data_IF_836765040650
#
_entry.id   IF_836765040650
#
_cell.length_a   1.000
_cell.length_b   1.000
_cell.length_c   1.000
_cell.angle_alpha   90.00
_cell.angle_beta   90.00
_cell.angle_gamma   90.00
#
_symmetry.space_group_name_H-M   'P 1'
#
loop_
_entity.id
_entity.type
_entity.pdbx_description
1 polymer ?
#
# COMPACT_ATOMS: atom_id res chain seq x y z
N UNK A 1 -7.43 -11.43 18.16
CA UNK A 1 -9.14 -10.28 17.60
C UNK A 1 -8.52 -8.80 17.25
N UNK A 2 -9.27 -8.53 16.37
CA UNK A 2 -8.65 -7.05 16.01
C UNK A 2 -9.17 -6.13 17.18
N UNK A 3 -7.63 -5.41 17.54
CA UNK A 3 -8.43 -4.54 18.84
C UNK A 3 -9.05 -3.24 17.96
N UNK A 4 -9.68 -3.28 16.79
CA UNK A 4 -10.37 -2.33 16.43
C UNK A 4 -11.87 -2.29 15.94
N UNK A 5 -12.35 -1.38 16.11
CA UNK A 5 -14.00 -1.22 15.81
C UNK A 5 -14.24 -1.37 14.45
N UNK A 6 -15.39 -2.08 13.96
CA UNK A 6 -15.50 -2.11 12.78
C UNK A 6 -17.14 -1.74 12.43
N UNK A 7 -17.57 -1.68 11.55
CA UNK A 7 -19.09 -1.59 10.89
C UNK A 7 -20.03 -2.86 11.66
N UNK A 8 -19.60 -3.69 12.25
CA UNK A 8 -20.07 -4.99 12.73
C UNK A 8 -20.74 -4.13 14.04
N UNK A 9 -19.65 -2.95 14.72
CA UNK A 9 -20.05 -2.76 15.84
C UNK A 9 -20.52 -1.43 16.04
N UNK A 10 -20.69 -0.62 14.73
CA UNK A 10 -21.95 0.37 14.30
C UNK A 10 -23.39 0.53 14.06
N UNK A 11 -23.84 1.26 15.22
CA UNK A 11 -25.56 1.18 14.55
C UNK A 11 -25.37 2.86 13.93
N UNK A 12 -26.02 2.39 12.68
CA UNK A 12 -26.07 3.20 11.46
C UNK A 12 -27.32 3.76 10.90
N UNK A 13 -28.18 3.05 11.51
CA UNK A 13 -29.68 3.28 10.92
C UNK A 13 -29.78 4.41 11.15
N UNK A 14 -30.82 5.31 10.49
CA UNK A 14 -30.98 6.86 10.82
C UNK A 14 -29.62 7.75 10.80
N UNK A 15 -28.63 7.36 11.15
CA UNK A 15 -27.74 8.27 11.42
C UNK A 15 -26.87 9.16 10.46
N UNK A 16 -26.39 10.01 10.58
CA UNK A 16 -25.16 10.52 9.55
C UNK A 16 -23.78 9.86 9.17
N UNK A 17 -23.40 9.36 8.40
CA UNK A 17 -22.54 8.79 8.45
C UNK A 17 -21.34 9.48 8.00
N UNK A 18 -20.45 9.57 8.12
CA UNK A 18 -19.03 10.90 7.86
C UNK A 18 -18.29 9.51 7.11
N UNK A 19 -17.71 9.14 5.79
CA UNK A 19 -17.37 8.07 5.71
C UNK A 19 -15.98 8.30 4.52
N UNK A 20 -14.90 8.55 5.13
CA UNK A 20 -13.61 9.16 4.68
C UNK A 20 -13.07 7.46 3.93
N UNK A 21 -13.17 8.28 2.38
CA UNK A 21 -12.76 6.90 1.44
C UNK A 21 -11.28 7.60 0.43
N UNK A 22 -11.09 6.37 -0.66
CA UNK A 22 -9.82 6.67 -1.60
C UNK A 22 -10.87 7.44 -3.03
N UNK A 23 -10.86 8.37 -3.23
CA UNK A 23 -11.58 8.85 -4.12
C UNK A 23 -10.20 9.22 -5.63
N UNK A 24 -9.32 9.64 -5.16
CA UNK A 24 -8.29 9.62 -6.03
C UNK A 24 -8.09 8.74 -6.98
N UNK A 25 -8.89 9.03 -7.97
CA UNK A 25 -8.98 7.85 -9.34
C UNK A 25 -7.59 8.81 -10.39
N UNK A 26 -7.54 7.62 -11.18
CA UNK A 26 -6.65 8.44 -12.27
C UNK A 26 -7.77 9.00 -13.46
N UNK A 27 -7.89 10.32 -13.93
CA UNK A 27 -8.45 10.98 -14.55
C UNK A 27 -7.90 11.36 -16.16
N UNK A 28 -8.50 11.56 -17.35
CA UNK A 28 -8.10 11.68 -18.49
C UNK A 28 -9.37 13.22 -19.14
N UNK A 29 -8.81 13.93 -19.44
CA UNK A 29 -10.13 14.93 -20.56
C UNK A 29 -11.28 15.06 -19.07
N UNK A 30 -11.34 14.71 -18.19
CA UNK A 30 -12.48 14.97 -16.52
C UNK A 30 -13.24 14.08 -16.81
N UNK A 31 -12.71 12.76 -17.30
CA UNK A 31 -13.31 11.27 -17.29
C UNK A 31 -12.00 10.47 -16.54
N UNK A 32 -13.01 9.29 -15.46
CA UNK A 32 -12.50 8.61 -14.91
C UNK A 32 -11.93 7.31 -15.59
N UNK A 33 -10.87 6.62 -15.26
CA UNK A 33 -9.70 6.17 -16.55
C UNK A 33 -9.66 4.21 -15.91
N UNK A 34 -10.07 4.43 -14.66
CA UNK A 34 -9.68 3.67 -13.42
C UNK A 34 -10.90 3.49 -12.74
N UNK A 35 -11.81 2.90 -12.68
CA UNK A 35 -12.52 2.40 -11.17
C UNK A 35 -12.55 2.08 -10.65
N UNK A 36 -11.28 0.89 -10.68
CA UNK A 36 -10.15 -0.09 -9.24
C UNK A 36 -10.83 0.61 -7.89
N UNK A 37 -10.65 1.83 -7.38
CA UNK A 37 -10.61 1.99 -6.33
C UNK A 37 -12.03 2.87 -6.01
N UNK A 38 -12.89 3.04 -6.94
CA UNK A 38 -14.22 2.81 -6.32
C UNK A 38 -15.11 1.59 -6.24
N UNK A 39 -14.45 0.69 -7.17
CA UNK A 39 -14.97 -0.73 -6.64
C UNK A 39 -14.62 -1.42 -5.50
N UNK A 40 -13.96 -0.79 -5.37
CA UNK A 40 -13.14 -1.17 -3.77
C UNK A 40 -13.66 -0.40 -2.79
N UNK A 41 -14.30 0.70 -2.66
CA UNK A 41 -15.45 1.60 -1.04
C UNK A 41 -16.78 1.05 -1.54
N UNK A 42 -16.63 0.73 -2.46
CA UNK A 42 -18.76 0.08 -2.91
C UNK A 42 -19.07 -0.81 -1.69
N UNK A 43 -18.54 -1.14 -1.40
CA UNK A 43 -19.15 -2.40 0.09
C UNK A 43 -19.63 -1.73 1.27
N UNK A 44 -18.51 -1.02 1.63
CA UNK A 44 -18.59 -0.20 2.74
C UNK A 44 -20.07 0.86 2.12
N UNK A 45 -19.66 1.58 1.32
CA UNK A 45 -21.26 2.49 0.75
C UNK A 45 -21.90 1.89 1.27
N UNK A 46 -22.53 0.48 0.18
CA UNK A 46 -23.55 0.19 -0.02
C UNK A 46 -24.01 -0.35 1.32
N UNK A 47 -23.23 -1.16 2.13
CA UNK A 47 -23.63 -1.57 3.25
C UNK A 47 -24.14 -0.73 4.02
N UNK A 48 -23.56 0.71 4.44
CA UNK A 48 -24.21 1.70 5.36
C UNK A 48 -25.53 2.29 5.29
N UNK A 49 -25.75 2.22 3.42
CA UNK A 49 -26.83 2.65 2.44
C UNK A 49 -27.81 1.65 2.65
N UNK A 50 -28.22 0.38 2.82
CA UNK A 50 -28.86 -0.50 2.85
C UNK A 50 -29.28 -0.80 4.35
N UNK A 51 -28.36 -0.49 5.41
CA UNK A 51 -29.09 -0.17 6.93
C UNK A 51 -29.46 0.56 6.94
N UNK A 52 -29.94 1.59 6.32
CA UNK A 52 -30.25 3.18 7.01
C UNK A 52 -29.50 4.09 6.81
N UNK A 53 -28.37 3.89 6.88
CA UNK A 53 -27.53 5.18 6.91
C UNK A 53 -27.76 6.14 5.91
N UNK A 54 -27.03 7.31 6.43
CA UNK A 54 -27.40 8.46 5.59
C UNK A 54 -25.53 8.97 5.32
N UNK A 55 -25.37 8.20 3.82
CA UNK A 55 -23.94 7.91 3.55
C UNK A 55 -23.53 9.26 3.38
N UNK A 56 -22.40 10.16 3.82
CA UNK A 56 -21.54 11.39 3.72
C UNK A 56 -20.17 11.01 3.15
N UNK A 57 -19.77 10.73 1.97
CA UNK A 57 -18.52 11.03 1.76
C UNK A 57 -17.41 11.99 1.75
N UNK A 58 -16.37 11.73 2.46
CA UNK A 58 -15.38 12.53 2.91
C UNK A 58 -14.15 12.15 1.73
N UNK A 59 -13.59 13.20 0.80
CA UNK A 59 -11.75 12.62 0.24
C UNK A 59 -11.32 13.71 -0.21
N UNK A 60 -10.28 13.55 -0.43
CA UNK A 60 -9.02 14.44 -1.36
C UNK A 60 -8.93 14.27 -2.55
N UNK A 61 -8.99 14.76 -3.36
CA UNK A 61 -8.29 14.27 -5.20
C UNK A 61 -7.02 15.41 -5.27
N UNK A 62 -6.08 14.45 -6.03
CA UNK A 62 -5.02 15.38 -6.25
C UNK A 62 -4.03 16.20 -5.18
N UNK A 63 -3.32 17.03 -5.29
CA UNK A 63 -3.12 18.17 -5.13
C UNK A 63 -2.85 19.35 -5.05
N UNK A 64 -3.92 20.14 -4.53
CA UNK A 64 -4.37 21.31 -5.47
C UNK A 64 -3.67 22.11 -4.54
N UNK A 65 -3.64 23.62 -5.37
CA UNK A 65 -3.13 24.66 -4.77
C UNK A 65 -3.80 25.70 -4.57
N UNK A 66 -5.13 25.63 -4.78
CA UNK A 66 -6.08 25.88 -4.70
C UNK A 66 -7.69 25.51 -4.63
N UNK A 67 -8.76 26.43 -5.00
CA UNK A 67 -9.94 25.64 -5.52
C UNK A 67 -9.77 26.04 -7.49
N UNK A 68 -10.06 24.65 -7.62
CA UNK A 68 -9.57 24.67 -9.57
C UNK A 68 -10.67 23.05 -10.13
N UNK A 69 -11.86 23.14 -10.86
CA UNK A 69 -12.89 22.45 -11.74
C UNK A 69 -11.68 21.06 -11.11
N UNK A 70 -10.80 21.04 -12.09
CA UNK A 70 -10.16 20.14 -12.68
C UNK A 70 -9.63 18.80 -10.96
N UNK A 71 -9.60 19.61 -10.21
CA UNK A 71 -9.62 18.99 -8.50
C UNK A 71 -10.38 18.69 -8.20
N UNK A 72 -11.64 19.21 -8.65
CA UNK A 72 -13.20 18.86 -8.35
C UNK A 72 -13.33 17.40 -8.35
N UNK A 73 -13.99 16.62 -6.85
CA UNK A 73 -14.61 15.53 -6.80
C UNK A 73 -16.45 15.21 -7.37
N UNK A 74 -16.51 16.09 -8.44
CA UNK A 74 -18.00 15.90 -8.69
C UNK A 74 -17.92 14.99 -10.21
N UNK A 75 -17.10 14.76 -11.04
CA UNK A 75 -17.29 13.91 -11.54
C UNK A 75 -16.39 12.58 -11.48
N UNK A 76 -16.03 12.60 -10.42
CA UNK A 76 -15.70 11.13 -9.46
C UNK A 76 -16.88 10.73 -8.86
N UNK A 77 -18.18 11.51 -8.05
CA UNK A 77 -19.04 11.41 -7.68
C UNK A 77 -20.09 10.46 -8.33
N UNK A 78 -20.15 11.32 -9.68
CA UNK A 78 -20.57 10.59 -10.84
C UNK A 78 -20.57 9.41 -11.37
N UNK A 79 -19.06 9.08 -11.72
CA UNK A 79 -18.90 7.49 -11.80
C UNK A 79 -18.77 6.29 -10.91
N UNK A 80 -18.76 6.95 -9.37
CA UNK A 80 -19.04 6.64 -8.44
C UNK A 80 -20.78 5.87 -8.80
N UNK A 81 -21.53 6.37 -8.88
CA UNK A 81 -23.14 6.43 -8.86
C UNK A 81 -23.07 5.31 -9.61
N UNK A 82 -22.38 5.14 -11.06
CA UNK A 82 -22.96 3.97 -11.83
C UNK A 82 -22.42 2.95 -11.47
N UNK A 83 -21.11 2.64 -10.77
CA UNK A 83 -20.12 1.57 -10.38
C UNK A 83 -21.23 0.99 -9.31
N UNK A 84 -21.66 1.76 -7.99
CA UNK A 84 -22.55 1.34 -7.29
C UNK A 84 -24.27 1.18 -7.63
N UNK A 85 -24.28 1.50 -8.76
CA UNK A 85 -25.91 1.56 -9.26
C UNK A 85 -26.67 1.79 -8.36
N UNK A 86 -26.30 3.36 -7.88
CA UNK A 86 -27.34 3.99 -7.17
C UNK A 86 -27.24 5.81 -7.47
N UNK A 87 -28.07 6.37 -6.90
CA UNK A 87 -27.44 7.82 -7.07
C UNK A 87 -26.84 8.60 -5.74
N UNK A 88 -25.83 9.03 -6.54
CA UNK A 88 -24.84 9.94 -5.33
C UNK A 88 -25.02 11.35 -5.72
N UNK A 89 -25.82 12.03 -4.52
CA UNK A 89 -25.74 13.78 -4.87
C UNK A 89 -24.36 14.11 -4.44
N UNK A 90 -24.42 15.23 -4.61
CA UNK A 90 -23.15 16.04 -4.59
C UNK A 90 -23.52 17.68 -3.89
N UNK A 91 -22.39 17.97 -2.90
CA UNK A 91 -22.24 19.56 -2.42
C UNK A 91 -20.94 20.21 -2.79
N UNK A 92 -21.11 21.97 -3.40
CA UNK A 92 -19.76 22.15 -4.04
C UNK A 92 -18.93 22.24 -2.55
N UNK A 93 -18.98 22.21 -1.69
CA UNK A 93 -17.97 22.21 -0.49
C UNK A 93 -18.55 21.28 0.72
N UNK A 94 -16.63 21.00 1.08
CA UNK A 94 -17.36 20.15 2.14
C UNK A 94 -17.34 20.45 3.94
N UNK A 95 -17.70 21.80 4.10
CA UNK A 95 -17.89 23.04 5.35
C UNK A 95 -19.00 23.68 4.74
N UNK A 96 -19.78 23.93 5.95
CA UNK A 96 -20.38 25.49 5.73
C UNK A 96 -21.75 25.47 5.47
N UNK A 97 -22.32 26.22 4.83
CA UNK A 97 -23.71 26.59 4.38
C UNK A 97 -24.15 25.52 3.09
N UNK A 98 -23.16 25.22 2.41
CA UNK A 98 -23.46 24.07 0.65
C UNK A 98 -23.06 22.51 1.73
N UNK A 99 -22.38 21.76 2.51
CA UNK A 99 -22.57 20.88 3.01
C UNK A 99 -23.30 20.73 4.20
N UNK A 100 -24.32 21.55 4.87
CA UNK A 100 -25.21 21.70 6.23
C UNK A 100 -26.53 21.51 5.08
N UNK A 101 -26.69 22.14 4.30
CA UNK A 101 -27.61 21.87 3.55
C UNK A 101 -28.10 20.83 2.57
N UNK A 102 -26.78 20.15 2.00
CA UNK A 102 -26.93 19.10 1.36
C UNK A 102 -26.89 18.17 2.40
N UNK A 103 -26.85 18.05 3.59
CA UNK A 103 -26.75 16.79 4.25
C UNK A 103 -28.11 16.99 5.07
N UNK A 104 -28.56 18.12 5.71
CA UNK A 104 -30.07 18.36 6.07
C UNK A 104 -30.95 17.55 5.11
N UNK A 105 -30.75 17.87 3.61
CA UNK A 105 -32.08 17.12 2.83
C UNK A 105 -31.78 15.50 2.99
N UNK A 106 -30.75 14.54 3.29
CA UNK A 106 -30.66 13.35 3.03
C UNK A 106 -31.68 12.59 3.94
N UNK A 107 -32.43 11.67 2.97
CA UNK A 107 -32.98 10.25 3.58
C UNK A 107 -32.32 8.99 3.99
N UNK A 108 -32.71 8.60 4.96
CA UNK A 108 -32.46 6.90 5.10
C UNK A 108 -31.76 6.42 4.18
N UNK A 109 -30.39 5.89 3.71
CA UNK A 109 -29.99 4.95 2.70
C UNK A 109 -29.62 6.18 1.52
N UNK A 110 -29.50 7.48 2.04
CA UNK A 110 -29.10 8.34 0.71
C UNK A 110 -27.68 8.34 0.36
N UNK A 111 -26.93 8.49 -0.10
CA UNK A 111 -25.41 8.70 -0.79
C UNK A 111 -25.03 10.09 -0.75
N UNK A 112 -24.20 11.16 -0.27
CA UNK A 112 -23.81 12.30 -0.58
C UNK A 112 -22.50 12.23 -0.97
N UNK A 113 -21.35 12.87 -2.02
CA UNK A 113 -20.14 13.02 -2.04
C UNK A 113 -20.10 14.84 -1.52
N UNK A 114 -19.15 14.56 -0.41
CA UNK A 114 -18.69 16.49 -0.61
C UNK A 114 -17.55 16.77 -1.59
N UNK A 115 -17.56 18.32 -1.02
CA UNK A 115 -16.56 18.34 -2.56
C UNK A 115 -14.71 18.20 -2.00
N UNK A 116 -13.86 18.15 -2.64
CA UNK A 116 -12.56 17.90 -2.44
C UNK A 116 -11.90 18.58 -1.08
N UNK A 117 -11.72 17.86 0.02
CA UNK A 117 -10.96 18.11 1.34
C UNK A 117 -9.65 19.01 1.47
N UNK A 118 -9.06 18.95 0.37
CA UNK A 118 -8.06 19.40 0.01
C UNK A 118 -7.78 21.18 -0.59
N UNK A 119 -9.30 21.34 -1.21
CA UNK A 119 -9.29 22.38 -1.29
C UNK A 119 -9.44 23.55 -0.41
N UNK A 120 -9.29 23.03 1.10
CA UNK A 120 -9.12 24.03 2.60
C UNK A 120 -7.75 23.37 2.58
N UNK A 121 -6.96 24.36 3.33
CA UNK A 121 -5.22 24.29 3.68
C UNK A 121 -5.55 24.05 5.21
N UNK A 122 -6.55 24.06 5.97
CA UNK A 122 -7.05 23.04 7.53
C UNK A 122 -7.07 21.70 7.31
N UNK A 123 -6.97 21.18 6.39
CA UNK A 123 -7.16 19.61 6.01
C UNK A 123 -5.91 19.00 6.49
N UNK A 124 -4.93 19.73 5.54
CA UNK A 124 -3.42 19.06 5.62
C UNK A 124 -2.89 19.39 7.36
N UNK A 125 -3.55 20.31 7.83
CA UNK A 125 -2.96 20.95 9.23
C UNK A 125 -3.21 20.07 10.34
N UNK A 126 -4.78 19.45 10.01
CA UNK A 126 -5.60 18.91 11.19
C UNK A 126 -6.32 20.05 11.80
N UNK A 127 -6.29 20.99 11.22
CA UNK A 127 -7.02 22.04 11.95
C UNK A 127 -8.31 21.56 13.01
N UNK A 128 -7.86 22.25 14.16
CA UNK A 128 -8.96 21.81 14.92
C UNK A 128 -10.42 22.44 14.85
N UNK A 129 -10.79 23.89 14.26
CA UNK A 129 -11.64 24.22 13.86
C UNK A 129 -12.49 23.96 12.83
N UNK A 130 -11.86 23.55 11.77
CA UNK A 130 -12.01 22.61 10.33
C UNK A 130 -12.86 21.66 11.08
N UNK A 131 -11.89 20.63 11.86
CA UNK A 131 -12.41 19.39 12.51
C UNK A 131 -13.50 19.44 12.84
N UNK A 132 -14.07 20.50 13.44
CA UNK A 132 -15.04 21.14 14.12
C UNK A 132 -16.47 20.77 13.08
N UNK A 133 -16.03 21.68 12.08
CA UNK A 133 -16.72 22.17 10.68
C UNK A 133 -17.30 20.80 10.23
N UNK A 134 -15.92 19.42 10.51
CA UNK A 134 -16.84 18.44 9.19
C UNK A 134 -17.38 17.76 10.22
N UNK A 135 -17.35 17.27 11.74
CA UNK A 135 -17.39 16.62 12.39
C UNK A 135 -19.37 17.53 13.01
N UNK A 136 -19.68 18.19 12.58
CA UNK A 136 -21.14 18.78 12.76
C UNK A 136 -22.08 18.03 11.85
N UNK A 137 -21.53 17.71 10.22
CA UNK A 137 -22.32 16.52 9.38
C UNK A 137 -22.13 15.38 9.80
N UNK A 138 -21.68 14.49 10.93
CA UNK A 138 -21.79 13.68 10.96
C UNK A 138 -22.61 13.36 12.26
N UNK A 139 -22.89 11.48 12.86
CA UNK A 139 -23.10 11.02 14.29
C UNK A 139 -22.12 10.17 14.51
N UNK A 140 -21.41 9.54 13.30
CA UNK A 140 -20.26 9.06 13.68
C UNK A 140 -19.67 8.71 12.18
N UNK A 141 -18.10 8.48 12.17
CA UNK A 141 -17.27 8.33 11.75
C UNK A 141 -16.62 7.27 11.16
N UNK A 142 -16.54 6.98 9.89
CA UNK A 142 -15.86 5.30 9.43
C UNK A 142 -14.67 5.98 8.56
N UNK A 143 -13.91 5.29 8.92
CA UNK A 143 -12.41 5.48 8.09
C UNK A 143 -12.01 4.14 7.39
N UNK A 144 -12.50 4.55 5.83
CA UNK A 144 -12.37 3.27 4.47
C UNK A 144 -11.35 3.43 3.41
N UNK A 145 -10.01 4.50 4.08
CA UNK A 145 -9.35 5.03 3.46
C UNK A 145 -7.30 4.50 4.05
N UNK A 146 -7.09 3.39 4.07
CA UNK A 146 -5.82 3.01 4.50
C UNK A 146 -4.52 3.78 3.58
N UNK A 147 -5.40 3.76 2.83
CA UNK A 147 -3.96 4.76 2.02
C UNK A 147 -3.66 5.82 2.56
N UNK A 148 -4.42 6.91 2.84
CA UNK A 148 -4.47 7.80 3.44
C UNK A 148 -4.11 8.07 5.14
N UNK A 149 -4.19 6.56 5.95
CA UNK A 149 -4.01 6.55 7.21
C UNK A 149 -2.90 6.94 7.84
N UNK A 150 -1.87 7.37 7.20
CA UNK A 150 -0.32 7.57 7.76
C UNK A 150 0.43 8.64 7.50
N UNK A 151 -1.07 9.72 7.17
CA UNK A 151 -1.15 10.78 7.51
C UNK A 151 -2.60 11.27 8.53
N UNK A 152 -1.85 12.40 9.39
CA UNK A 152 -2.63 13.16 10.64
C UNK A 152 -3.34 14.21 10.02
N UNK A 153 -4.45 14.36 8.94
CA UNK A 153 -5.24 15.23 8.56
C UNK A 153 -6.92 15.23 9.20
N UNK A 154 -7.22 16.44 8.97
CA UNK A 154 -8.63 16.31 9.18
C UNK A 154 -9.65 15.38 9.37
N UNK A 155 -9.64 14.99 8.01
CA UNK A 155 -10.73 14.05 7.65
C UNK A 155 -9.96 12.49 7.78
N UNK A 156 -9.07 12.36 7.81
CA UNK A 156 -8.11 11.18 7.96
C UNK A 156 -7.71 10.98 9.82
N UNK A 157 -7.93 11.67 10.75
CA UNK A 157 -7.46 11.68 11.89
C UNK A 157 -8.12 12.15 12.74
N UNK A 158 -8.31 13.69 12.68
CA UNK A 158 -8.96 14.45 13.57
C UNK A 158 -10.43 13.87 13.71
N UNK A 159 -11.20 13.59 13.05
CA UNK A 159 -12.47 13.38 13.29
C UNK A 159 -12.73 11.95 14.21
N UNK A 160 -11.94 10.98 13.89
CA UNK A 160 -11.77 9.72 14.85
C UNK A 160 -11.64 10.42 16.22
N UNK A 161 -11.11 11.74 16.65
CA UNK A 161 -10.75 12.24 17.73
C UNK A 161 -12.41 12.87 18.66
N UNK A 162 -13.38 13.12 17.24
CA UNK A 162 -14.69 13.97 17.75
C UNK A 162 -15.85 13.07 17.62
N UNK A 163 -15.64 12.13 17.01
CA UNK A 163 -16.99 11.50 16.59
C UNK A 163 -16.64 9.53 17.01
N UNK A 164 -17.37 8.86 17.01
CA UNK A 164 -17.39 7.33 17.25
C UNK A 164 -16.57 6.60 16.21
N UNK A 165 -15.79 6.04 16.22
CA UNK A 165 -14.91 5.90 14.98
C UNK A 165 -14.83 4.27 14.82
N UNK A 166 -14.96 3.70 13.13
CA UNK A 166 -14.90 2.54 13.07
C UNK A 166 -13.91 2.38 11.39
N UNK A 167 -13.52 1.04 11.63
CA UNK A 167 -13.40 0.79 9.88
C UNK A 167 -14.17 0.29 9.26
N UNK A 168 -14.20 1.02 8.11
CA UNK A 168 -14.69 0.56 6.72
C UNK A 168 -14.33 -0.67 6.30
N UNK A 169 -14.90 -1.57 5.53
CA UNK A 169 -14.31 -3.18 5.06
C UNK A 169 -13.49 -3.27 4.33
N UNK A 170 -12.71 -1.86 3.28
CA UNK A 170 -11.74 -2.17 2.86
C UNK A 170 -10.53 -2.01 4.17
N UNK A 171 -11.20 -1.22 4.47
CA UNK A 171 -9.61 -0.65 6.22
C UNK A 171 -9.55 -2.04 6.63
N UNK A 172 -10.77 -2.85 7.07
CA UNK A 172 -10.95 -3.86 7.89
C UNK A 172 -9.66 -4.73 6.95
N UNK A 173 -10.23 -5.17 5.55
CA UNK A 173 -9.69 -6.24 4.91
C UNK A 173 -8.07 -5.61 4.97
N UNK A 174 -7.58 -4.52 4.76
CA UNK A 174 -6.12 -4.09 5.17
C UNK A 174 -5.75 -4.64 6.54
N UNK A 175 -5.93 -3.96 7.54
CA UNK A 175 -5.91 -4.16 8.94
C UNK A 175 -5.58 -5.95 9.09
N UNK A 176 -6.75 -6.70 8.88
CA UNK A 176 -6.53 -8.14 8.98
C UNK A 176 -5.54 -8.75 8.17
N UNK A 177 -4.89 -8.36 6.93
CA UNK A 177 -4.26 -9.10 6.08
C UNK A 177 -2.56 -8.35 6.70
N UNK A 178 -2.55 -6.98 6.98
CA UNK A 178 -1.47 -6.91 8.17
C UNK A 178 -1.43 -7.31 9.30
N UNK A 179 -2.51 -7.34 10.04
CA UNK A 179 -2.00 -8.34 11.33
C UNK A 179 -1.27 -9.45 10.63
N UNK A 180 -2.57 -10.54 9.88
CA UNK A 180 -1.92 -11.85 9.68
C UNK A 180 -0.12 -12.18 9.25
N UNK A 181 0.27 -10.90 8.45
CA UNK A 181 1.27 -11.07 7.95
C UNK A 181 2.72 -11.06 8.89
N UNK A 182 2.77 -10.18 9.70
CA UNK A 182 3.72 -9.41 10.92
C UNK A 182 3.11 -9.69 12.33
N UNK A 183 1.60 -8.81 12.42
CA UNK A 183 1.62 -9.13 14.53
C UNK A 183 1.63 -10.65 14.89
N UNK A 184 0.61 -11.47 13.90
CA UNK A 184 0.66 -12.37 14.60
C UNK A 184 0.64 -13.52 13.39
N UNK A 185 1.73 -14.19 12.74
CA UNK A 185 2.19 -14.32 11.76
C UNK A 185 1.95 -15.82 11.90
N UNK A 186 1.58 -17.02 10.57
CA UNK A 186 2.11 -18.38 10.86
C UNK A 186 3.73 -18.13 10.52
N UNK A 187 4.28 -19.09 11.33
CA UNK A 187 5.72 -18.91 10.96
C UNK A 187 6.18 -20.29 10.43
N UNK A 188 7.30 -20.44 9.69
CA UNK A 188 8.30 -19.22 8.80
C UNK A 188 7.73 -17.74 8.72
N UNK A 189 8.12 -16.48 8.90
CA UNK A 189 7.95 -15.63 8.10
C UNK A 189 9.39 -15.25 7.46
N UNK A 190 9.10 -15.28 5.64
CA UNK A 190 9.75 -14.43 4.60
C UNK A 190 9.55 -13.07 4.88
N UNK A 191 10.51 -11.97 4.41
CA UNK A 191 10.12 -11.03 3.81
C UNK A 191 10.79 -10.87 2.59
N UNK A 192 10.06 -10.87 1.18
CA UNK A 192 11.07 -9.97 -0.37
C UNK A 192 10.92 -8.60 -0.24
N UNK A 193 12.25 -7.50 -0.37
CA UNK A 193 12.58 -6.59 -0.32
C UNK A 193 13.37 -6.36 -1.55
N UNK A 194 12.66 -5.43 -2.46
CA UNK A 194 13.52 -5.32 -4.01
C UNK A 194 13.41 -3.75 -3.68
N UNK A 195 13.94 -3.29 -4.79
CA UNK A 195 14.23 -2.13 -4.98
C UNK A 195 15.96 -1.42 -5.73
N UNK A 196 15.34 -0.13 -6.07
CA UNK A 196 16.45 0.58 -6.30
C UNK A 196 17.84 0.70 -5.44
N UNK A 197 17.14 1.11 -4.55
CA UNK A 197 17.84 2.57 -3.52
C UNK A 197 17.57 1.59 -2.19
N UNK A 198 19.03 1.45 -1.31
CA UNK A 198 19.05 0.95 0.53
C UNK A 198 18.43 2.08 0.91
N UNK A 199 19.15 3.21 0.97
CA UNK A 199 18.40 4.90 1.40
C UNK A 199 17.25 5.08 1.75
N UNK A 200 16.12 4.20 0.53
CA UNK A 200 14.73 4.40 0.51
C UNK A 200 13.93 3.49 1.65
N UNK A 201 14.78 2.88 2.17
CA UNK A 201 13.91 1.49 2.92
C UNK A 201 14.83 1.31 4.32
N UNK A 202 15.87 1.26 4.76
CA UNK A 202 16.52 1.69 5.99
C UNK A 202 15.72 1.12 7.45
N UNK A 203 14.87 2.29 7.66
CA UNK A 203 13.56 2.01 8.47
C UNK A 203 13.20 0.47 8.45
N UNK A 204 12.71 0.26 7.24
CA UNK A 204 11.54 -1.05 6.59
C UNK A 204 12.24 -2.48 6.76
N UNK A 205 14.05 -2.02 6.13
CA UNK A 205 14.85 -3.33 6.47
C UNK A 205 15.33 -4.13 7.88
N UNK A 206 15.54 -2.61 8.82
CA UNK A 206 15.79 -2.50 10.57
C UNK A 206 14.80 -3.05 11.37
N UNK A 207 13.48 -3.05 10.74
CA UNK A 207 12.00 -3.57 11.67
C UNK A 207 11.79 -4.79 10.88
N UNK A 208 12.38 -4.72 9.75
CA UNK A 208 11.79 -6.13 9.48
C UNK A 208 12.40 -7.17 10.02
N UNK A 209 14.03 -7.35 9.73
CA UNK A 209 14.36 -7.94 10.35
C UNK A 209 14.44 -8.58 12.14
N UNK A 210 13.91 -7.68 12.47
CA UNK A 210 13.59 -8.04 13.73
C UNK A 210 12.18 -8.97 14.10
N UNK A 211 11.29 -9.02 13.04
CA UNK A 211 9.75 -9.77 12.63
C UNK A 211 9.82 -10.74 11.95
N UNK A 212 10.47 -10.91 10.76
CA UNK A 212 11.15 -12.26 9.87
C UNK A 212 12.12 -13.55 10.18
N UNK A 213 11.92 -14.22 9.88
CA UNK A 213 12.45 -15.56 10.06
C UNK A 213 13.78 -15.24 9.01
N UNK A 214 13.38 -15.11 7.97
CA UNK A 214 14.02 -14.64 6.55
C UNK A 214 13.95 -13.51 5.57
N UNK A 215 14.85 -13.02 5.35
CA UNK A 215 14.66 -11.50 4.60
C UNK A 215 15.62 -11.87 2.90
N UNK A 216 14.90 -12.11 1.49
CA UNK A 216 15.47 -11.74 0.36
C UNK A 216 15.56 -10.19 0.16
N UNK A 217 16.83 -10.05 -0.10
CA UNK A 217 16.86 -8.88 -0.43
C UNK A 217 17.67 -9.01 -1.85
N UNK A 218 16.60 -8.27 -3.00
CA UNK A 218 17.08 -8.02 -4.67
C UNK A 218 17.16 -6.80 -5.09
N UNK A 219 16.95 -6.23 -6.56
CA UNK A 219 16.85 -5.55 -6.92
C UNK A 219 18.71 -4.84 -6.62
N UNK A 220 18.36 -3.00 -6.81
CA UNK A 220 19.92 -2.36 -6.87
C UNK A 220 20.19 -2.41 -5.97
N UNK A 221 19.56 -2.54 -4.66
CA UNK A 221 19.75 -2.50 -3.18
C UNK A 221 20.50 -3.34 -2.71
N UNK A 222 20.20 -5.14 -3.42
CA UNK A 222 21.12 -6.03 -3.26
C UNK A 222 22.68 -5.89 -3.86
N UNK A 223 22.73 -5.41 -4.57
CA UNK A 223 23.93 -4.59 -5.04
C UNK A 223 25.16 -3.95 -4.25
N UNK A 224 24.06 -3.23 -3.36
CA UNK A 224 24.80 -2.25 -2.26
C UNK A 224 25.43 -3.41 -1.07
N UNK A 225 24.80 -4.19 -0.45
CA UNK A 225 24.52 -5.04 -0.01
C UNK A 225 25.77 -5.80 -0.71
N UNK A 226 26.12 -6.69 -1.43
CA UNK A 226 27.14 -7.26 -2.29
C UNK A 226 28.55 -6.52 -2.15
N UNK A 227 28.15 -5.26 -2.48
CA UNK A 227 29.64 -4.28 -2.54
C UNK A 227 30.23 -3.97 -0.80
N UNK A 228 28.88 -4.13 -0.20
CA UNK A 228 29.65 -3.53 1.04
C UNK A 228 30.65 -4.77 1.78
N UNK A 229 29.97 -6.51 1.03
CA UNK A 229 30.64 -7.33 1.45
C UNK A 229 31.61 -8.04 0.38
N UNK A 230 32.38 -6.78 -0.36
CA UNK A 230 33.70 -6.64 -0.78
C UNK A 230 33.42 -7.54 -2.66
N UNK A 231 32.45 -7.70 -2.63
CA UNK A 231 31.79 -8.17 -3.98
C UNK A 231 31.85 -7.38 -5.18
N UNK A 232 32.94 -7.62 -5.98
CA UNK A 232 33.09 -6.87 -7.60
C UNK A 232 30.84 -6.59 -8.21
N UNK A 233 30.69 -5.64 -8.32
CA UNK A 233 29.91 -5.12 -9.16
C UNK A 233 29.15 -4.83 -10.25
N UNK A 234 31.06 -4.48 -10.63
CA UNK A 234 31.00 -3.70 -12.02
C UNK A 234 30.23 -2.05 -12.22
N UNK A 235 29.40 -1.70 -13.02
CA UNK A 235 28.46 -0.89 -13.27
C UNK A 235 27.10 -0.72 -12.66
N UNK A 236 26.92 -1.87 -11.61
CA UNK A 236 25.57 -1.86 -11.39
C UNK A 236 25.56 -0.71 -10.22
N UNK A 237 24.26 -0.44 -10.66
CA UNK A 237 23.43 0.20 -9.51
C UNK A 237 23.45 0.35 -8.82
N UNK A 238 24.41 0.90 -7.50
CA UNK A 238 24.47 0.67 -5.74
C UNK A 238 24.95 2.05 -5.12
N UNK A 239 24.51 2.12 -4.24
CA UNK A 239 24.84 3.04 -2.95
C UNK A 239 26.24 2.91 -2.28
N UNK A 240 26.77 3.05 -2.62
CA UNK A 240 28.62 2.81 -2.35
C UNK A 240 29.04 2.99 -1.49
N UNK A 241 28.46 4.71 -0.71
CA UNK A 241 28.47 5.41 0.75
C UNK A 241 27.64 4.89 1.44
N UNK A 242 26.86 3.75 1.00
CA UNK A 242 26.22 3.40 2.34
C UNK A 242 26.71 1.94 2.97
N UNK A 243 27.74 1.69 2.46
CA UNK A 243 28.39 0.02 2.81
C UNK A 243 28.51 -0.36 4.08
N UNK A 244 28.24 1.03 4.74
CA UNK A 244 28.51 1.00 6.45
C UNK A 244 27.25 0.35 6.51
N UNK A 245 25.85 0.99 6.14
CA UNK A 245 24.78 0.62 6.64
C UNK A 245 24.49 -0.32 5.96
N UNK A 246 24.81 -0.93 5.35
CA UNK A 246 24.46 -2.53 4.73
C UNK A 246 24.56 -3.21 6.17
N UNK A 247 26.02 -3.40 6.04
CA UNK A 247 26.46 -4.09 7.08
C UNK A 247 25.94 -3.79 8.21
N UNK A 248 25.65 -2.96 8.94
CA UNK A 248 25.06 -2.44 10.35
C UNK A 248 23.73 -3.62 10.63
N UNK A 249 23.01 -3.72 9.03
CA UNK A 249 21.82 -4.21 9.13
C UNK A 249 21.90 -5.49 8.90
N UNK A 250 23.10 -6.22 8.37
CA UNK A 250 23.89 -7.83 8.13
C UNK A 250 23.50 -7.82 9.75
N UNK A 251 24.66 -7.19 10.68
CA UNK A 251 24.74 -7.53 11.97
C UNK A 251 23.51 -7.74 12.87
N UNK A 252 22.55 -6.81 12.58
CA UNK A 252 21.04 -6.48 13.24
C UNK A 252 20.72 -7.61 12.85
N UNK A 253 20.30 -8.52 11.85
CA UNK A 253 19.77 -9.87 11.11
C UNK A 253 20.14 -11.34 11.85
N UNK A 254 21.90 -10.94 12.06
CA UNK A 254 22.19 -11.67 12.61
C UNK A 254 22.11 -12.00 14.45
N UNK A 255 21.78 -10.96 14.56
CA UNK A 255 21.56 -10.67 16.17
C UNK A 255 20.00 -10.81 16.28
N UNK A 256 19.33 -10.63 15.47
CA UNK A 256 18.15 -11.22 15.19
C UNK A 256 17.65 -12.33 15.03
N UNK A 257 18.60 -13.13 14.78
CA UNK A 257 18.58 -14.62 13.98
C UNK A 257 17.63 -14.57 13.08
N UNK A 258 17.61 -13.60 11.92
CA UNK A 258 17.13 -13.61 10.69
C UNK A 258 17.97 -13.85 9.60
N UNK A 259 17.49 -14.62 8.61
CA UNK A 259 18.67 -15.10 7.91
C UNK A 259 18.35 -13.94 6.72
N UNK A 260 19.16 -13.63 5.78
CA UNK A 260 19.35 -12.66 5.15
C UNK A 260 19.78 -13.76 3.72
N UNK A 261 19.15 -13.35 2.70
CA UNK A 261 19.20 -14.25 1.41
C UNK A 261 19.44 -13.52 -0.10
N UNK A 262 20.91 -12.99 0.16
CA UNK A 262 21.63 -12.27 -0.88
C UNK A 262 22.00 -13.17 -2.60
N UNK A 263 21.20 -12.68 -3.51
CA UNK A 263 21.70 -13.25 -4.64
C UNK A 263 23.54 -13.96 -4.75
N UNK A 264 23.43 -14.79 -5.28
CA UNK A 264 24.42 -16.03 -5.38
C UNK A 264 25.03 -15.78 -6.79
N UNK A 265 24.49 -15.09 -7.86
CA UNK A 265 24.66 -15.37 -9.18
C UNK A 265 23.48 -13.99 -9.97
N UNK A 266 24.12 -13.35 -11.01
CA UNK A 266 23.33 -12.14 -11.70
C UNK A 266 22.65 -12.25 -12.83
N UNK A 267 22.07 -12.07 -13.28
CA UNK A 267 21.76 -11.64 -15.09
C UNK A 267 22.28 -10.84 -15.06
N UNK A 268 23.57 -10.21 -16.03
CA UNK A 268 24.63 -9.47 -16.31
C UNK A 268 23.90 -8.47 -18.01
N UNK A 269 24.17 -7.38 -18.05
CA UNK A 269 23.92 -6.61 -18.78
C UNK A 269 25.04 -5.46 -19.47
N UNK A 270 25.46 -5.01 -20.52
CA UNK A 270 26.64 -3.81 -20.59
C UNK A 270 25.28 -2.60 -21.41
N UNK A 271 23.97 -2.55 -21.26
CA UNK A 271 23.01 -1.59 -21.89
C UNK A 271 21.72 -1.97 -20.92
N UNK A 272 21.40 -0.72 -20.64
CA UNK A 272 20.26 -1.12 -19.82
C UNK A 272 18.61 -0.41 -20.89
N UNK A 273 18.57 -1.55 -20.96
CA UNK A 273 17.57 -1.12 -22.02
C UNK A 273 16.76 -2.67 -22.33
N UNK A 274 15.70 -2.78 -22.83
CA UNK A 274 14.83 -3.76 -23.36
C UNK A 274 15.74 -4.59 -24.49
N UNK A 275 15.16 -6.17 -24.21
CA UNK A 275 16.30 -7.24 -24.85
C UNK A 275 17.57 -6.72 -25.41
N UNK A 276 18.47 -6.23 -24.45
CA UNK A 276 19.83 -5.95 -24.00
C UNK A 276 20.10 -7.45 -23.76
N UNK A 277 21.55 -7.86 -24.93
CA UNK A 277 21.95 -9.04 -24.77
C UNK A 277 22.73 -9.03 -22.99
N UNK A 278 22.38 -10.57 -22.44
CA UNK A 278 22.46 -10.64 -21.43
C UNK A 278 22.97 -12.22 -20.74
N UNK A 279 23.70 -12.27 -19.42
CA UNK A 279 24.33 -13.60 -19.52
C UNK A 279 24.01 -13.59 -18.07
N UNK A 280 23.80 -14.61 -17.70
CA UNK A 280 24.58 -15.21 -16.06
C UNK A 280 25.58 -15.64 -15.77
N UNK A 281 26.01 -14.25 -14.52
CA UNK A 281 27.28 -14.96 -14.28
C UNK A 281 27.00 -15.67 -12.58
N UNK A 282 27.97 -15.94 -11.92
CA UNK A 282 28.80 -16.40 -10.36
C UNK A 282 29.08 -14.51 -10.02
N UNK A 283 29.04 -14.45 -8.96
CA UNK A 283 29.37 -13.31 -7.79
C UNK A 283 31.06 -12.80 -8.16
N UNK A 284 31.64 -13.95 -8.17
CA UNK A 284 33.13 -13.89 -8.48
C UNK A 284 33.57 -13.59 -9.72
N UNK A 285 32.54 -13.63 -11.25
CA UNK A 285 32.89 -13.17 -12.36
C UNK A 285 32.49 -12.40 -12.90
N UNK A 286 31.47 -11.66 -12.05
CA UNK A 286 30.62 -9.93 -12.49
C UNK A 286 32.04 -9.10 -13.82
N UNK A 287 31.36 -8.77 -14.66
CA UNK A 287 32.71 -8.15 -15.70
C UNK A 287 32.37 -6.70 -14.90
N UNK A 288 33.72 -6.11 -14.93
CA UNK A 288 33.78 -4.57 -14.75
C UNK A 288 33.25 -3.43 -15.13
N UNK A 289 32.70 -3.77 -16.59
CA UNK A 289 32.03 -2.65 -17.23
C UNK A 289 30.87 -3.05 -17.52
N UNK A 290 29.95 -4.92 -16.84
CA UNK A 290 28.89 -5.29 -16.44
C UNK A 290 27.66 -4.32 -15.34
N UNK A 291 26.63 -4.43 -15.76
CA UNK A 291 25.29 -3.85 -14.69
C UNK A 291 24.84 -5.45 -14.12
N UNK A 292 24.57 -5.53 -13.26
CA UNK A 292 23.55 -6.75 -13.00
C UNK A 292 22.25 -6.02 -12.59
N UNK A 293 21.45 -6.31 -13.45
CA UNK A 293 19.93 -5.87 -13.95
C UNK A 293 18.70 -6.73 -13.43
N UNK A 294 19.13 -8.00 -12.93
CA UNK A 294 17.96 -9.10 -12.52
C UNK A 294 19.38 -10.07 -11.55
N UNK A 295 18.60 -10.94 -10.91
CA UNK A 295 18.65 -12.30 -9.91
C UNK A 295 18.81 -13.24 -10.86
N UNK A 296 20.11 -14.09 -10.89
CA UNK A 296 20.49 -15.39 -11.74
C UNK A 296 19.23 -16.17 -11.59
N UNK A 297 19.81 -17.67 -12.36
CA UNK A 297 19.31 -18.95 -12.15
C UNK A 297 19.37 -19.12 -10.88
N UNK A 298 20.58 -19.28 -9.75
CA UNK A 298 20.97 -19.99 -8.50
C UNK A 298 19.94 -18.96 -7.73
N UNK A 299 20.24 -18.24 -7.65
CA UNK A 299 18.96 -17.06 -6.82
C UNK A 299 17.82 -17.16 -6.70
N UNK A 300 17.11 -16.98 -7.80
CA UNK A 300 15.74 -18.05 -8.36
C UNK A 300 15.25 -19.19 -7.32
N UNK A 301 16.43 -20.02 -7.54
CA UNK A 301 15.97 -21.77 -6.72
C UNK A 301 16.31 -21.11 -5.26
N UNK A 302 17.05 -20.39 -4.82
CA UNK A 302 17.33 -19.91 -3.27
C UNK A 302 15.59 -18.78 -2.81
N UNK A 303 15.51 -18.12 -3.85
CA UNK A 303 14.38 -18.06 -3.18
C UNK A 303 13.15 -18.52 -2.94
N UNK A 304 12.90 -19.69 -4.19
CA UNK A 304 12.00 -20.52 -4.13
C UNK A 304 12.09 -21.60 -2.86
N UNK A 305 12.95 -22.08 -2.73
CA UNK A 305 13.67 -22.92 -1.44
C UNK A 305 13.21 -21.96 -0.61
N UNK A 306 12.81 -20.49 0.00
CA UNK A 306 12.77 -20.11 0.73
C UNK A 306 11.40 -19.37 1.09
N UNK A 307 10.82 -19.57 -0.28
CA UNK A 307 9.20 -19.50 -0.11
C UNK A 307 8.91 -21.20 0.40
N UNK A 308 9.35 -22.53 -0.04
CA UNK A 308 8.77 -23.14 0.36
C UNK A 308 8.91 -23.72 1.91
N UNK A 309 9.76 -22.93 2.52
CA UNK A 309 10.16 -22.85 3.69
C UNK A 309 9.27 -22.37 4.36
N UNK A 310 8.25 -21.13 4.00
CA UNK A 310 7.99 -20.06 4.45
C UNK A 310 5.87 -20.62 4.51
N UNK A 311 5.89 -20.39 6.15
CA UNK A 311 3.94 -19.93 6.17
C UNK A 311 3.56 -19.13 5.64
N UNK A 312 4.63 -17.62 6.17
CA UNK A 312 3.74 -16.32 5.29
C UNK A 312 4.81 -15.86 4.62
N UNK A 313 4.91 -14.86 3.84
CA UNK A 313 5.37 -14.16 3.16
C UNK A 313 4.66 -12.88 3.06
N UNK A 314 5.77 -11.92 3.10
CA UNK A 314 5.25 -10.44 3.28
C UNK A 314 6.23 -9.76 1.50
N UNK A 315 5.83 -9.00 1.10
CA UNK A 315 6.97 -8.78 -0.31
C UNK A 315 6.26 -7.19 -0.65
N UNK A 316 7.68 -6.64 -0.68
CA UNK A 316 7.72 -5.36 -1.08
C UNK A 316 8.89 -4.90 -2.11
N UNK A 317 8.39 -4.48 -3.32
CA UNK A 317 9.78 -4.25 -4.75
C UNK A 317 10.02 -5.23 -5.26
N UNK A 318 10.22 -5.56 -6.75
CA UNK A 318 10.49 -5.79 -7.64
C UNK A 318 12.43 -6.80 -7.11
N UNK A 319 12.87 -7.91 -7.74
CA UNK A 319 14.09 -8.33 -7.24
C UNK A 319 15.33 -8.04 -8.89
N UNK A 320 14.36 -7.29 -9.67
CA UNK A 320 15.83 -6.84 -10.76
C UNK A 320 14.82 -5.94 -11.58
N UNK A 321 15.23 -5.62 -12.65
CA UNK A 321 14.79 -4.50 -13.02
C UNK A 321 13.30 -4.97 -14.34
N UNK A 322 12.54 -5.29 -13.25
CA UNK A 322 11.35 -6.00 -13.71
C UNK A 322 10.51 -4.96 -15.31
N UNK A 323 10.71 -3.96 -15.26
CA UNK A 323 10.39 -2.91 -16.43
C UNK A 323 10.79 -3.21 -17.93
N UNK A 324 11.96 -3.68 -17.79
CA UNK A 324 12.85 -4.15 -18.65
C UNK A 324 13.05 -5.41 -18.92
N UNK A 325 11.99 -6.17 -19.93
CA UNK A 325 12.32 -7.78 -20.76
C UNK A 325 13.87 -8.34 -21.62
N UNK A 326 14.53 -9.13 -20.56
CA UNK A 326 14.18 -10.12 -20.06
C UNK A 326 14.55 -10.08 -18.10
N UNK A 327 14.66 -9.02 -17.62
CA UNK A 327 15.12 -8.37 -16.62
C UNK A 327 14.34 -8.80 -15.62
N UNK A 328 12.93 -8.92 -15.62
CA UNK A 328 11.80 -9.28 -15.33
C UNK A 328 11.35 -10.43 -14.56
N UNK A 329 12.36 -11.73 -15.07
CA UNK A 329 12.39 -12.79 -15.15
C UNK A 329 12.39 -13.37 -13.30
N UNK A 330 13.15 -12.96 -12.90
CA UNK A 330 13.62 -13.37 -11.44
C UNK A 330 12.05 -13.09 -10.63
N UNK A 331 11.41 -11.44 -10.69
CA UNK A 331 10.79 -10.88 -10.05
C UNK A 331 9.57 -11.98 -10.69
N UNK A 332 9.20 -12.19 -12.01
CA UNK A 332 7.92 -12.98 -12.45
C UNK A 332 7.46 -14.47 -11.84
N UNK A 333 9.49 -14.97 -12.12
CA UNK A 333 9.42 -15.81 -11.73
C UNK A 333 8.97 -16.70 -10.09
N UNK A 334 9.34 -15.72 -9.52
CA UNK A 334 9.38 -15.90 -8.06
C UNK A 334 7.53 -15.50 -7.53
N UNK A 335 6.89 -14.49 -8.00
CA UNK A 335 5.84 -14.36 -7.99
C UNK A 335 5.05 -15.25 -8.56
N UNK A 336 5.01 -15.93 -9.23
CA UNK A 336 4.15 -17.05 -10.09
C UNK A 336 4.31 -17.94 -9.00
N UNK A 337 5.57 -18.29 -8.37
CA UNK A 337 5.56 -19.65 -7.69
C UNK A 337 5.23 -19.17 -6.01
N UNK A 338 4.86 -18.00 -5.44
CA UNK A 338 4.39 -17.62 -4.55
C UNK A 338 2.81 -17.90 -4.64
N UNK A 339 2.44 -17.41 -6.06
CA UNK A 339 0.96 -17.26 -5.91
C UNK A 339 0.59 -19.00 -6.12
N UNK A 340 1.84 -20.13 -6.37
CA UNK A 340 1.05 -21.07 -6.14
C UNK A 340 1.33 -21.94 -4.95
N UNK A 341 1.92 -21.39 -4.28
CA UNK A 341 1.45 -21.73 -2.84
C UNK A 341 0.62 -21.53 -2.14
N UNK A 342 0.11 -20.17 -2.19
CA UNK A 342 -0.80 -19.60 -1.97
C UNK A 342 -2.19 -20.09 -2.27
N UNK A 343 -2.52 -20.31 -3.60
CA UNK A 343 -3.59 -21.78 -4.58
C UNK A 343 -3.72 -22.39 -3.57
N UNK A 344 -2.75 -23.15 -3.28
CA UNK A 344 -2.45 -24.28 -2.78
C UNK A 344 -2.48 -24.45 -1.27
N UNK A 345 -3.35 -23.02 -0.39
CA UNK A 345 -3.52 -23.61 0.76
C UNK A 345 -1.99 -23.20 2.19
N UNK A 346 -0.69 -23.15 1.41
CA UNK A 346 0.52 -23.41 2.15
C UNK A 346 1.01 -22.32 2.19
N UNK A 347 0.67 -21.35 1.75
CA UNK A 347 1.48 -20.18 1.65
C UNK A 347 0.29 -18.69 2.18
N UNK A 348 0.23 -17.83 3.25
CA UNK A 348 -0.54 -16.48 2.98
C UNK A 348 0.45 -15.69 2.75
N UNK A 349 0.07 -14.69 2.08
CA UNK A 349 1.23 -14.01 1.06
C UNK A 349 0.38 -13.05 1.05
N UNK A 350 1.36 -11.52 1.16
CA UNK A 350 1.11 -10.25 1.66
C UNK A 350 2.12 -9.76 0.71
N UNK A 351 1.29 -8.36 -0.20
CA UNK A 351 2.43 -7.83 -0.79
C UNK A 351 1.54 -6.66 -0.96
N UNK A 352 2.57 -5.25 -1.05
CA UNK A 352 2.19 -4.16 -1.71
C UNK A 352 3.23 -3.08 -2.03
N UNK A 353 2.91 -2.00 -2.35
CA UNK A 353 3.99 -0.83 -3.12
C UNK A 353 3.64 -0.78 -4.25
N UNK A 354 3.34 0.26 -5.23
CA UNK A 354 3.33 0.99 -6.60
C UNK A 354 4.21 -0.44 -7.85
N UNK A 355 5.44 -0.38 -7.35
CA UNK A 355 5.92 -1.35 -8.26
C UNK A 355 5.52 -2.96 -7.90
N UNK A 356 5.70 -2.94 -6.71
CA UNK A 356 5.07 -4.50 -6.15
C UNK A 356 3.73 -4.60 -7.21
N UNK A 357 2.61 -3.76 -7.09
CA UNK A 357 1.49 -4.34 -7.51
C UNK A 357 1.47 -4.44 -8.90
N UNK A 358 2.31 -3.11 -9.90
CA UNK A 358 3.04 -3.19 -10.97
C UNK A 358 3.42 -4.84 -11.69
N UNK A 359 4.26 -5.40 -10.74
CA UNK A 359 4.93 -6.80 -11.35
C UNK A 359 4.29 -7.64 -11.03
N UNK A 360 3.52 -8.00 -9.72
CA UNK A 360 2.09 -8.87 -9.86
C UNK A 360 1.61 -9.34 -11.11
N UNK A 361 0.96 -7.73 -10.86
CA UNK A 361 0.00 -7.55 -12.13
C UNK A 361 0.68 -8.16 -13.57
N UNK A 362 1.69 -7.63 -14.14
CA UNK A 362 2.67 -8.24 -15.26
C UNK A 362 2.81 -9.56 -15.07
N UNK A 363 3.31 -10.13 -13.96
CA UNK A 363 3.18 -11.32 -13.96
C UNK A 363 1.88 -12.26 -13.71
N UNK A 364 0.73 -11.45 -14.27
CA UNK A 364 -0.40 -12.21 -14.01
C UNK A 364 -0.90 -12.93 -12.93
N UNK A 365 -0.48 -12.62 -12.01
CA UNK A 365 -0.84 -13.44 -10.68
C UNK A 365 -1.12 -12.30 -9.08
N UNK A 366 -1.44 -10.98 -9.63
CA UNK A 366 -2.16 -10.03 -8.50
C UNK A 366 -3.63 -10.37 -7.93
N UNK A 367 -4.19 -11.57 -8.85
CA UNK A 367 -5.52 -12.05 -8.16
C UNK A 367 -5.14 -13.05 -7.03
N UNK A 368 -3.90 -13.47 -7.26
CA UNK A 368 -3.71 -15.14 -6.50
C UNK A 368 -3.04 -15.05 -4.90
N UNK A 369 -2.56 -13.70 -4.96
CA UNK A 369 -1.86 -13.93 -3.68
C UNK A 369 -3.24 -13.90 -2.27
N UNK A 370 -3.08 -14.07 -1.01
CA UNK A 370 -3.75 -13.67 0.32
C UNK A 370 -4.17 -12.18 -0.02
N UNK A 371 -3.46 -11.53 -0.14
CA UNK A 371 -4.04 -9.77 0.24
C UNK A 371 -2.63 -9.31 -1.33
N UNK A 372 -2.72 -8.24 -1.17
CA UNK A 372 -2.10 -6.67 -2.20
C UNK A 372 -3.06 -5.70 -1.86
N UNK A 373 -1.78 -4.86 -1.25
CA UNK A 373 -2.51 -3.41 -0.57
C UNK A 373 -2.08 -2.59 -2.17
N UNK A 374 -2.69 -1.97 -2.37
CA UNK A 374 -3.03 -0.28 -3.06
C UNK A 374 -2.48 0.56 -2.52
N UNK A 375 -2.18 0.54 -1.45
CA UNK A 375 -2.29 2.00 -0.19
C UNK A 375 -0.79 2.36 -0.08
N UNK A 376 -0.02 1.87 -1.22
CA UNK A 376 1.45 2.47 -0.98
C UNK A 376 2.41 2.86 -0.16
N UNK A 377 2.21 4.08 0.18
CA UNK A 377 2.57 4.71 1.48
C UNK A 377 2.46 4.23 2.76
N UNK A 378 1.48 4.15 3.27
CA UNK A 378 0.53 3.91 4.64
C UNK A 378 0.77 2.31 4.57
N UNK A 379 1.12 1.30 3.31
CA UNK A 379 1.64 -0.08 3.71
C UNK A 379 3.30 0.13 4.05
N UNK A 380 4.33 0.62 3.41
CA UNK A 380 5.59 0.85 3.43
C UNK A 380 5.58 1.29 4.84
N UNK A 381 5.18 2.56 5.32
CA UNK A 381 5.71 2.98 6.56
C UNK A 381 4.72 1.88 7.85
N UNK A 382 3.74 1.32 7.67
CA UNK A 382 3.27 0.21 8.52
C UNK A 382 4.19 -0.94 8.34
N UNK A 383 5.09 -1.77 7.21
CA UNK A 383 6.11 -2.27 7.34
C UNK A 383 7.11 -1.91 8.37
N UNK A 384 7.57 -0.53 8.37
CA UNK A 384 8.31 0.14 8.92
C UNK A 384 8.08 0.07 10.42
N UNK A 385 7.04 -0.25 10.96
CA UNK A 385 6.59 -0.30 12.19
C UNK A 385 6.19 1.05 13.00
N UNK A 386 6.07 1.83 11.90
CA UNK A 386 5.63 3.13 12.51
C UNK A 386 3.74 3.35 12.76
N UNK A 387 3.91 3.75 13.72
CA UNK A 387 1.96 3.86 13.73
C UNK A 387 1.33 4.97 12.69
N UNK A 388 0.36 4.40 12.42
CA UNK A 388 -0.60 5.35 11.55
C UNK A 388 -1.56 6.12 12.17
N UNK A 389 -1.42 7.41 11.79
CA UNK A 389 -2.39 8.07 12.48
C UNK A 389 -4.32 7.65 12.43
N UNK A 390 -4.73 7.79 11.28
CA UNK A 390 -5.79 6.95 10.60
C UNK A 390 -6.07 5.86 11.03
N UNK A 391 -5.33 4.72 11.75
CA UNK A 391 -5.68 3.59 12.24
C UNK A 391 -5.43 3.72 13.81
N UNK A 392 -4.85 4.00 14.45
CA UNK A 392 -4.54 4.56 15.33
C UNK A 392 -5.67 5.19 16.56
N UNK A 393 -6.26 5.98 15.85
CA UNK A 393 -7.88 6.57 16.12
C UNK A 393 -8.99 5.41 16.01
N UNK A 394 -8.96 4.41 15.09
CA UNK A 394 -9.56 3.13 15.43
C UNK A 394 -9.95 2.21 16.51
N UNK A 395 -8.85 1.85 17.14
CA UNK A 395 -8.49 1.53 18.29
C UNK A 395 -9.69 1.47 19.27
N UNK A 396 -10.08 0.02 20.03
CA UNK A 396 -11.22 0.14 20.77
C UNK A 396 -10.69 1.10 22.25
N UNK A 397 -11.34 2.33 22.58
CA UNK A 397 -10.81 2.84 23.98
C UNK A 397 -11.22 1.88 24.98
#
# INVERSE_FOLDING_TARGET
MSNFRTLDDADVKGKRVLVRVDLNVPMDQGRVTDTTRLERIAPTITEISDKGGKVILLAHFGRPKGRDAKDSLKPVAAELAKVINRPVAFADDCIGEPAEKAVAALKDGDILCLENTRFHKEEEKNDPAFVAQLAKLGDLWVNDAFSAAHRAHASTEGLGHKLPAYAGRTMQAELDALNKALDAPKKPVIAIIGGAKVSTKIDLLENLVKKVDALVIGGGMANTFLHAQGIGIGKSLAEKDLAATALRILDKAEAANCAIILPVDATVAFHFEANAPSQAYGLDAIPADGMILDVGPQSIERIHAAIDDAATLVWNGPVGAFELTPFDRGTVVAAKYAAQRTKLGKLVSVAGGGDTVAALNHAGVGGDFTYVSTAGGAFLEWMEGKPLPGVEVLRAK
#
